data_IF_885531604414
#
_entry.id   IF_885531604414
#
_cell.length_a   1.000
_cell.length_b   1.000
_cell.length_c   1.000
_cell.angle_alpha   90.00
_cell.angle_beta   90.00
_cell.angle_gamma   90.00
#
_symmetry.space_group_name_H-M   'P 1'
#
loop_
_entity.id
_entity.type
_entity.pdbx_description
1 polymer ?
#
# COMPACT_ATOMS: atom_id res chain seq x y z
N UNK A 1 -9.75 -3.86 -15.32
CA UNK A 1 -10.17 -4.73 -13.68
C UNK A 1 -9.50 -5.17 -13.26
N UNK A 2 -9.02 -5.15 -12.21
CA UNK A 2 -8.15 -5.45 -10.88
C UNK A 2 -8.91 -6.86 -10.49
N UNK A 3 -8.57 -7.33 -10.50
CA UNK A 3 -8.54 -9.33 -9.84
C UNK A 3 -9.03 -8.92 -8.54
N UNK A 4 -10.66 -9.67 -8.25
CA UNK A 4 -11.17 -9.68 -7.05
C UNK A 4 -9.81 -10.04 -5.83
N UNK A 5 -10.85 -9.98 -4.45
CA UNK A 5 -9.95 -9.94 -3.35
C UNK A 5 -11.05 -11.40 -2.83
N UNK A 6 -10.24 -12.82 -3.14
CA UNK A 6 -11.07 -13.79 -2.94
C UNK A 6 -10.87 -14.65 -1.54
N UNK A 7 -12.02 -14.97 -0.96
CA UNK A 7 -11.80 -15.32 0.63
C UNK A 7 -12.29 -16.66 0.72
N UNK A 8 -11.61 -17.50 1.18
CA UNK A 8 -12.62 -18.69 1.29
C UNK A 8 -12.79 -18.86 3.03
N UNK A 9 -14.13 -19.17 3.26
CA UNK A 9 -14.24 -19.21 4.38
C UNK A 9 -14.91 -20.87 4.63
N UNK A 10 -14.53 -21.73 5.34
CA UNK A 10 -15.12 -22.81 5.38
C UNK A 10 -14.80 -24.07 4.07
N UNK A 11 -14.21 -23.39 3.00
CA UNK A 11 -14.18 -24.80 1.86
C UNK A 11 -15.24 -23.83 0.85
N UNK A 12 -15.54 -22.58 1.50
CA UNK A 12 -16.56 -21.50 0.54
C UNK A 12 -16.04 -19.97 0.29
N UNK A 13 -16.03 -19.88 -1.14
CA UNK A 13 -15.32 -18.74 -1.80
C UNK A 13 -15.97 -17.50 -1.49
N UNK A 14 -15.80 -16.42 -1.11
CA UNK A 14 -16.68 -15.32 -1.60
C UNK A 14 -15.44 -14.34 -2.57
N UNK A 15 -16.23 -13.45 -3.25
CA UNK A 15 -15.27 -12.68 -4.02
C UNK A 15 -15.83 -11.36 -3.94
N UNK A 16 -14.47 -10.08 -3.69
CA UNK A 16 -14.97 -8.48 -3.53
C UNK A 16 -14.12 -8.40 -4.44
N UNK A 17 -15.16 -7.38 -5.14
CA UNK A 17 -14.00 -6.22 -5.77
C UNK A 17 -14.07 -4.91 -5.08
N UNK A 18 -12.65 -4.42 -5.52
CA UNK A 18 -11.96 -3.09 -4.10
C UNK A 18 -11.76 -1.71 -5.37
N UNK A 19 -11.68 -1.25 -4.76
CA UNK A 19 -11.23 0.59 -4.86
C UNK A 19 -10.25 0.78 -3.83
N UNK A 20 -9.13 1.40 -3.86
CA UNK A 20 -9.01 2.16 -3.00
C UNK A 20 -9.28 3.59 -2.51
N UNK A 21 -9.12 3.41 -1.07
CA UNK A 21 -9.70 4.61 -0.65
C UNK A 21 -8.58 5.22 -0.43
N UNK A 22 -8.73 6.59 -1.02
CA UNK A 22 -7.93 7.87 -0.87
C UNK A 22 -8.51 9.24 -0.88
N UNK A 23 -7.51 10.43 0.09
CA UNK A 23 -7.97 11.27 0.17
C UNK A 23 -8.67 12.09 -0.59
N UNK A 24 -8.07 12.11 -1.62
CA UNK A 24 -8.24 12.47 -2.93
C UNK A 24 -9.95 12.45 -3.76
N UNK A 25 -9.99 11.05 -3.36
CA UNK A 25 -11.61 10.22 -3.89
C UNK A 25 -12.56 11.20 -2.73
N UNK A 26 -12.53 10.66 -1.91
CA UNK A 26 -13.34 11.67 -0.99
C UNK A 26 -13.53 12.83 -0.70
N UNK A 27 -12.47 13.96 -0.67
CA UNK A 27 -12.61 15.54 -0.43
C UNK A 27 -12.49 16.23 -1.95
N UNK A 28 -11.68 15.24 -3.04
CA UNK A 28 -11.09 16.18 -3.67
C UNK A 28 -9.79 16.37 -3.94
N UNK A 29 -9.16 17.03 -4.78
CA UNK A 29 -8.09 17.62 -4.81
C UNK A 29 -7.80 18.87 -5.71
N UNK A 30 -6.93 19.57 -5.45
CA UNK A 30 -6.46 21.11 -6.07
C UNK A 30 -5.07 20.84 -6.70
N UNK A 31 -4.77 20.87 -7.66
CA UNK A 31 -3.47 20.91 -8.64
C UNK A 31 -3.09 21.89 -9.16
N UNK A 32 -2.46 22.45 -9.07
CA UNK A 32 -1.76 24.21 -10.06
C UNK A 32 -1.00 23.66 -10.99
N UNK A 33 -1.71 23.89 -12.02
CA UNK A 33 -1.16 23.07 -13.58
C UNK A 33 -0.77 24.79 -14.38
N UNK A 34 0.24 24.37 -15.30
CA UNK A 34 1.28 25.76 -15.77
C UNK A 34 0.47 25.78 -16.97
N UNK A 35 0.41 26.76 -17.47
CA UNK A 35 -0.34 26.33 -19.24
C UNK A 35 0.69 27.71 -20.03
N UNK A 36 1.00 26.46 -21.34
CA UNK A 36 1.58 28.39 -22.44
C UNK A 36 0.67 29.19 -23.10
N UNK A 37 1.51 29.64 -23.40
CA UNK A 37 0.80 30.32 -24.86
C UNK A 37 -0.59 30.17 -25.28
N UNK A 38 -0.53 29.15 -25.47
CA UNK A 38 -1.51 28.50 -26.52
C UNK A 38 -2.82 27.50 -25.68
N UNK A 39 -2.41 27.82 -24.65
CA UNK A 39 -3.73 26.69 -23.21
C UNK A 39 -2.73 25.19 -23.06
N UNK A 40 -1.44 24.68 -23.38
CA UNK A 40 -1.68 23.70 -23.32
C UNK A 40 -0.57 23.46 -22.07
N UNK A 41 -1.15 22.27 -21.26
CA UNK A 41 -0.58 21.53 -20.11
C UNK A 41 0.85 21.64 -20.25
N UNK A 42 1.60 22.60 -19.47
CA UNK A 42 3.33 22.75 -19.34
C UNK A 42 3.58 21.69 -18.19
N UNK A 43 4.48 20.63 -18.15
CA UNK A 43 5.31 20.20 -17.75
C UNK A 43 6.44 20.11 -16.95
N UNK A 44 6.81 19.85 -16.09
CA UNK A 44 7.81 20.30 -15.23
C UNK A 44 9.29 19.62 -15.66
N UNK A 45 10.36 19.91 -16.07
CA UNK A 45 11.55 19.17 -16.11
C UNK A 45 12.66 19.97 -15.90
N UNK A 46 13.58 19.33 -15.82
CA UNK A 46 15.06 19.36 -15.26
C UNK A 46 15.52 19.29 -16.09
N UNK A 47 16.96 20.23 -16.80
CA UNK A 47 18.11 20.32 -17.23
C UNK A 47 19.21 20.17 -16.61
N UNK A 48 20.08 19.44 -17.12
CA UNK A 48 21.57 18.98 -16.62
C UNK A 48 22.32 20.27 -16.42
N UNK A 49 23.17 20.12 -15.56
CA UNK A 49 24.23 21.28 -15.23
C UNK A 49 24.81 22.04 -16.56
N UNK A 50 25.05 21.18 -17.40
CA UNK A 50 25.66 21.33 -18.80
C UNK A 50 24.90 21.84 -19.80
N UNK A 51 23.52 22.09 -19.33
CA UNK A 51 22.53 22.37 -20.20
C UNK A 51 22.05 21.55 -21.74
N UNK A 52 23.02 20.01 -21.58
CA UNK A 52 22.68 19.40 -22.80
C UNK A 52 21.54 18.07 -22.59
N UNK A 53 21.00 17.74 -21.37
CA UNK A 53 19.92 16.81 -21.72
C UNK A 53 18.91 17.50 -20.34
N UNK A 54 17.78 17.39 -21.28
CA UNK A 54 16.23 17.41 -20.27
C UNK A 54 16.02 16.12 -19.59
N UNK A 55 15.95 16.28 -18.73
CA UNK A 55 15.40 15.11 -17.43
C UNK A 55 14.06 15.70 -17.09
N UNK A 56 13.42 14.49 -17.50
CA UNK A 56 11.63 14.51 -16.78
C UNK A 56 11.47 13.19 -15.94
N UNK A 57 10.58 13.30 -14.84
CA UNK A 57 9.70 12.69 -14.32
C UNK A 57 10.28 11.46 -14.59
N UNK A 58 10.49 10.52 -13.74
CA UNK A 58 11.12 8.94 -14.20
C UNK A 58 12.12 8.87 -14.93
N UNK A 59 12.81 9.68 -15.53
CA UNK A 59 14.49 9.35 -16.18
C UNK A 59 15.14 8.99 -15.18
N UNK A 60 15.07 9.61 -14.17
CA UNK A 60 16.61 9.04 -12.64
C UNK A 60 16.48 7.52 -12.31
N UNK A 61 14.76 7.19 -11.95
CA UNK A 61 15.04 5.91 -11.70
C UNK A 61 15.20 4.49 -12.66
N UNK A 62 16.19 4.48 -13.49
CA UNK A 62 16.26 3.80 -14.37
C UNK A 62 17.76 2.26 -13.86
N UNK A 63 18.34 2.56 -12.58
CA UNK A 63 19.23 1.72 -12.24
C UNK A 63 19.66 2.32 -11.01
N UNK A 64 20.51 1.23 -10.49
CA UNK A 64 21.70 1.67 -9.68
C UNK A 64 23.47 1.47 -10.11
N UNK A 65 23.99 2.57 -9.23
CA UNK A 65 25.49 1.92 -9.75
C UNK A 65 26.43 1.22 -8.93
N UNK A 66 27.04 0.37 -8.98
CA UNK A 66 27.66 -0.47 -8.28
C UNK A 66 29.15 1.10 -7.91
N UNK A 67 29.99 0.63 -6.74
CA UNK A 67 31.26 1.16 -6.39
C UNK A 67 31.70 1.36 -7.21
N UNK A 68 32.02 0.50 -8.70
CA UNK A 68 32.89 0.57 -9.78
C UNK A 68 32.13 0.96 -10.86
N UNK A 69 31.05 2.09 -10.62
CA UNK A 69 30.14 2.81 -11.78
C UNK A 69 29.47 1.40 -12.90
N UNK A 70 29.22 0.34 -12.54
CA UNK A 70 28.56 -0.57 -13.07
C UNK A 70 27.06 -0.30 -13.15
N UNK A 71 26.39 -0.21 -14.13
CA UNK A 71 25.11 0.04 -13.71
C UNK A 71 24.30 -1.45 -13.80
N UNK A 72 23.28 -1.05 -12.84
CA UNK A 72 22.12 -2.37 -12.23
C UNK A 72 21.12 -2.01 -12.76
N UNK A 73 20.03 -2.79 -13.71
CA UNK A 73 19.11 -2.17 -13.68
C UNK A 73 18.05 -2.79 -12.71
N UNK A 74 17.10 -1.96 -12.42
CA UNK A 74 16.08 -2.36 -11.15
C UNK A 74 15.87 -3.92 -11.69
N UNK A 75 15.37 -4.28 -12.30
CA UNK A 75 14.30 -6.10 -12.74
C UNK A 75 15.76 -6.75 -13.06
N UNK A 76 17.10 -6.83 -12.01
CA UNK A 76 17.95 -7.63 -12.04
C UNK A 76 17.99 -6.87 -10.40
N UNK A 77 17.61 -6.43 -9.79
CA UNK A 77 17.36 -6.65 -8.09
C UNK A 77 17.27 -7.56 -7.51
N UNK A 78 17.31 -8.01 -6.29
CA UNK A 78 17.11 -9.35 -5.65
C UNK A 78 16.91 -9.06 -4.40
N UNK A 79 16.02 -9.19 -3.09
CA UNK A 79 15.94 -9.13 -2.08
C UNK A 79 16.70 -10.20 -1.53
N UNK A 80 17.46 -9.60 -0.16
CA UNK A 80 18.28 -10.33 0.91
C UNK A 80 17.80 -10.66 1.78
N UNK A 81 17.96 -11.46 2.62
CA UNK A 81 17.76 -11.55 4.06
C UNK A 81 18.93 -11.32 5.13
N UNK A 82 18.80 -11.07 6.60
CA UNK A 82 20.00 -10.54 7.08
C UNK A 82 21.30 -11.49 7.00
N UNK A 83 21.24 -12.63 6.23
CA UNK A 83 22.24 -13.89 5.93
C UNK A 83 22.79 -13.38 5.03
N UNK A 84 22.25 -12.37 3.90
CA UNK A 84 22.78 -12.60 2.54
C UNK A 84 22.12 -13.66 1.76
N UNK A 85 21.10 -14.20 1.54
CA UNK A 85 20.32 -15.26 0.74
C UNK A 85 19.53 -14.38 0.33
N UNK A 86 19.14 -14.95 -1.04
CA UNK A 86 18.14 -14.98 -2.16
C UNK A 86 16.60 -14.80 -1.26
N UNK A 87 15.82 -13.94 -1.05
CA UNK A 87 14.29 -14.17 -0.66
C UNK A 87 13.60 -14.52 -2.19
N UNK A 88 12.80 -15.86 -2.15
CA UNK A 88 11.90 -15.72 -2.95
C UNK A 88 10.61 -14.95 -2.83
N UNK A 89 9.83 -14.82 -3.79
CA UNK A 89 8.99 -13.75 -4.29
C UNK A 89 7.82 -14.26 -4.00
N UNK A 90 6.50 -13.73 -2.62
CA UNK A 90 5.30 -14.02 -2.62
C UNK A 90 4.49 -13.93 -3.75
N UNK A 91 3.80 -14.31 -4.61
CA UNK A 91 3.13 -14.59 -5.81
C UNK A 91 1.96 -13.08 -5.25
N UNK A 92 1.24 -12.92 -6.27
CA UNK A 92 -0.01 -11.92 -5.96
C UNK A 92 -1.12 -12.86 -5.35
N UNK A 93 -2.32 -12.29 -4.54
CA UNK A 93 -2.87 -13.14 -3.91
C UNK A 93 -4.39 -13.10 -4.62
N UNK A 94 -4.40 -11.38 -5.66
CA UNK A 94 -5.49 -10.99 -6.01
C UNK A 94 -5.88 -12.31 -7.39
N UNK A 95 -7.51 -12.87 -7.52
CA UNK A 95 -7.56 -13.57 -7.94
C UNK A 95 -7.40 -15.18 -7.56
N UNK A 96 -7.14 -15.38 -6.09
CA UNK A 96 -6.67 -16.51 -5.43
C UNK A 96 -7.46 -16.58 -4.41
N UNK A 97 -8.08 -17.69 -4.12
CA UNK A 97 -8.57 -17.52 -2.26
C UNK A 97 -7.82 -17.70 -1.93
N UNK A 98 -7.57 -17.04 -0.71
CA UNK A 98 -6.92 -16.90 0.60
C UNK A 98 -7.66 -17.79 1.75
N UNK A 99 -7.46 -18.63 2.37
CA UNK A 99 -7.94 -19.34 3.41
C UNK A 99 -8.07 -17.84 5.04
N UNK A 100 -9.22 -18.20 5.32
CA UNK A 100 -9.50 -17.66 6.27
C UNK A 100 -9.72 -18.48 7.53
N UNK A 101 -9.07 -18.15 8.86
CA UNK A 101 -9.44 -19.16 9.89
C UNK A 101 -10.37 -18.23 10.52
N UNK A 102 -10.31 -18.63 12.07
CA UNK A 102 -10.77 -17.88 13.36
C UNK A 102 -10.91 -16.71 13.17
N UNK A 103 -12.31 -15.70 13.59
CA UNK A 103 -12.07 -14.25 13.34
C UNK A 103 -11.16 -13.72 14.38
N UNK A 104 -10.43 -12.76 13.78
CA UNK A 104 -9.02 -12.01 15.31
C UNK A 104 -9.48 -11.01 15.95
N UNK A 105 -8.71 -11.32 17.26
CA UNK A 105 -9.32 -10.08 18.10
C UNK A 105 -9.35 -8.39 17.32
N UNK A 106 -10.08 -8.02 17.89
CA UNK A 106 -10.62 -6.25 17.68
C UNK A 106 -9.22 -5.44 17.72
N UNK A 107 -7.46 -6.10 18.77
CA UNK A 107 -6.59 -5.83 19.22
C UNK A 107 -6.04 -5.87 18.26
N UNK A 108 -6.12 -6.98 17.12
CA UNK A 108 -4.96 -7.40 16.57
C UNK A 108 -5.11 -5.84 15.19
N UNK A 109 -7.00 -5.92 14.91
CA UNK A 109 -6.57 -4.82 13.93
C UNK A 109 -5.88 -3.18 14.33
N UNK A 110 -5.98 -3.01 15.80
CA UNK A 110 -5.43 -2.12 15.89
C UNK A 110 -3.76 -1.60 16.49
N UNK A 111 -3.38 -2.60 16.62
CA UNK A 111 -1.53 -2.63 16.54
C UNK A 111 -1.43 -3.00 15.56
N UNK A 112 -1.58 -2.37 14.19
CA UNK A 112 -1.33 -2.31 12.69
C UNK A 112 -0.54 -0.97 12.42
N UNK A 113 0.35 -0.75 11.60
CA UNK A 113 0.70 0.06 10.62
C UNK A 113 0.01 0.08 9.83
N UNK A 114 -1.37 1.27 9.53
CA UNK A 114 -2.04 1.04 8.21
C UNK A 114 -1.52 1.59 7.10
N UNK A 115 -1.54 0.71 5.88
CA UNK A 115 -0.52 1.25 4.98
C UNK A 115 -2.17 1.44 3.34
N UNK A 116 -2.54 0.92 3.30
CA UNK A 116 -3.73 1.22 2.39
C UNK A 116 -5.41 0.68 2.98
N UNK A 117 -6.00 0.94 2.89
CA UNK A 117 -7.70 1.14 2.85
C UNK A 117 -8.25 0.76 1.44
N UNK A 118 -9.24 -0.36 1.39
CA UNK A 118 -9.62 -0.49 0.68
C UNK A 118 -11.12 -0.88 0.39
N UNK A 119 -12.43 -0.08 -0.01
CA UNK A 119 -13.96 -0.27 0.25
C UNK A 119 -14.00 -1.53 -0.91
N UNK A 120 -15.05 -2.16 -0.02
CA UNK A 120 -14.85 -3.36 -1.31
C UNK A 120 -16.78 -3.65 -1.92
N UNK A 121 -16.97 -4.26 -2.63
CA UNK A 121 -18.25 -4.47 -3.46
C UNK A 121 -18.47 -5.98 -3.34
N UNK A 122 -19.12 -6.51 -2.91
CA UNK A 122 -19.68 -7.79 -2.45
C UNK A 122 -20.06 -8.51 -3.98
N UNK A 123 -19.51 -9.13 -4.49
CA UNK A 123 -20.05 -9.53 -5.86
C UNK A 123 -20.47 -10.79 -5.52
N UNK A 124 -19.79 -11.92 -4.91
CA UNK A 124 -20.14 -13.21 -4.52
C UNK A 124 -19.79 -13.38 -2.80
N UNK A 125 -20.65 -13.91 -2.51
CA UNK A 125 -20.76 -13.72 -0.72
C UNK A 125 -21.51 -14.82 -0.34
N UNK A 126 -20.67 -15.89 0.50
CA UNK A 126 -21.28 -16.56 1.37
C UNK A 126 -21.82 -15.95 2.54
N UNK A 127 -23.15 -17.18 2.69
CA UNK A 127 -24.26 -16.03 4.07
C UNK A 127 -23.33 -16.71 5.31
N UNK A 128 -22.28 -17.53 5.63
CA UNK A 128 -22.26 -17.82 6.78
C UNK A 128 -20.75 -16.65 7.13
N UNK A 129 -20.03 -16.48 6.31
CA UNK A 129 -19.17 -15.33 5.97
C UNK A 129 -19.61 -14.03 6.44
N UNK A 130 -20.95 -13.70 5.99
CA UNK A 130 -21.62 -12.37 5.58
C UNK A 130 -22.27 -12.70 7.50
N UNK A 131 -22.72 -13.24 7.50
CA UNK A 131 -23.13 -13.23 8.93
C UNK A 131 -22.47 -13.22 9.93
N UNK A 132 -20.75 -13.36 10.08
CA UNK A 132 -20.05 -13.24 11.34
C UNK A 132 -19.76 -11.69 10.71
N UNK A 133 -19.46 -11.82 9.54
CA UNK A 133 -19.16 -10.25 9.26
C UNK A 133 -20.51 -8.98 10.28
N UNK A 134 -21.58 -9.10 9.89
CA UNK A 134 -22.44 -8.94 10.41
C UNK A 134 -22.35 -8.60 12.01
N UNK A 135 -22.03 -9.84 12.77
CA UNK A 135 -21.97 -9.47 13.90
C UNK A 135 -21.13 -9.09 14.39
N UNK A 136 -20.00 -8.30 13.45
CA UNK A 136 -18.82 -7.20 13.40
C UNK A 136 -17.48 -8.32 13.90
N UNK A 137 -17.52 -9.67 13.24
CA UNK A 137 -16.51 -10.22 13.53
C UNK A 137 -14.94 -10.26 12.33
N UNK A 138 -13.72 -9.76 12.24
CA UNK A 138 -12.92 -9.60 11.64
C UNK A 138 -11.87 -10.84 11.35
N UNK A 139 -11.62 -10.48 10.22
CA UNK A 139 -10.87 -11.55 9.32
C UNK A 139 -9.67 -11.95 8.84
N UNK A 140 -8.59 -12.24 9.37
CA UNK A 140 -7.32 -11.73 8.65
C UNK A 140 -6.55 -12.59 7.88
N UNK A 141 -6.13 -12.00 6.66
CA UNK A 141 -5.64 -13.01 5.71
C UNK A 141 -4.57 -12.13 5.32
N UNK A 142 -3.60 -13.15 4.40
CA UNK A 142 -2.50 -12.40 3.47
C UNK A 142 -2.95 -11.61 2.26
N UNK A 143 -2.44 -10.13 1.95
CA UNK A 143 -2.21 -9.88 0.72
C UNK A 143 -1.58 -8.97 -0.05
N UNK A 144 -1.85 -9.67 -1.21
CA UNK A 144 -0.58 -8.95 -2.11
C UNK A 144 -0.78 -8.66 -3.51
N UNK A 145 -1.32 -7.44 -3.13
CA UNK A 145 -1.41 -6.85 -5.07
C UNK A 145 -0.49 -6.89 -5.76
N UNK A 146 0.90 -7.57 -5.71
CA UNK A 146 1.96 -7.57 -6.59
C UNK A 146 2.44 -8.76 -6.05
N UNK A 147 3.59 -9.42 -6.91
CA UNK A 147 4.79 -10.23 -6.32
C UNK A 147 5.47 -9.47 -5.32
N UNK A 148 5.82 -10.18 -4.07
CA UNK A 148 6.46 -8.72 -3.23
C UNK A 148 7.50 -10.05 -2.17
N UNK A 149 8.27 -9.33 -2.20
CA UNK A 149 9.36 -10.45 -0.77
C UNK A 149 8.56 -10.74 0.41
N UNK A 150 8.03 -9.55 0.90
CA UNK A 150 6.83 -9.71 2.12
C UNK A 150 4.99 -10.01 1.67
N UNK A 151 4.75 -10.83 2.55
CA UNK A 151 3.12 -10.55 2.73
C UNK A 151 2.53 -10.14 2.81
N UNK A 152 1.50 -8.84 2.85
CA UNK A 152 1.48 -8.08 3.72
C UNK A 152 -0.03 -8.24 4.40
N UNK A 153 -0.26 -7.69 5.67
CA UNK A 153 -1.23 -8.66 6.25
C UNK A 153 -2.68 -7.56 6.73
N UNK A 154 -3.67 -8.14 5.69
CA UNK A 154 -4.88 -7.61 5.35
C UNK A 154 -6.56 -7.88 6.45
N UNK A 155 -7.01 -7.25 7.02
CA UNK A 155 -7.97 -7.21 7.72
C UNK A 155 -9.57 -7.00 7.15
N UNK A 156 -10.37 -8.24 6.68
CA UNK A 156 -11.94 -7.90 6.43
C UNK A 156 -12.57 -7.68 7.59
N UNK A 157 -13.39 -6.36 7.25
CA UNK A 157 -14.42 -5.87 8.30
C UNK A 157 -15.54 -5.69 7.95
N UNK A 158 -16.56 -5.35 8.33
CA UNK A 158 -17.97 -4.91 7.83
C UNK A 158 -18.35 -3.78 8.84
N UNK A 159 -18.59 -2.60 8.22
CA UNK A 159 -19.32 -0.97 9.34
C UNK A 159 -20.94 -1.15 8.46
N UNK A 160 -21.69 -0.04 8.85
CA UNK A 160 -22.75 0.43 8.83
C UNK A 160 -22.64 1.38 7.13
N UNK A 161 -21.53 1.55 6.66
CA UNK A 161 -21.65 1.93 5.37
C UNK A 161 -21.12 0.66 4.32
N UNK A 162 -19.84 -0.42 4.50
CA UNK A 162 -20.02 -1.38 3.91
C UNK A 162 -18.82 -2.44 4.37
N UNK A 163 -17.96 -3.14 3.31
CA UNK A 163 -17.37 -4.27 3.66
C UNK A 163 -15.74 -2.78 3.46
N UNK A 164 -14.64 -3.57 4.12
CA UNK A 164 -13.52 -2.55 4.35
C UNK A 164 -12.47 -3.53 4.56
N UNK A 165 -11.34 -3.39 3.11
CA UNK A 165 -10.13 -4.27 3.79
C UNK A 165 -8.75 -3.16 3.92
N UNK A 166 -8.42 -3.15 5.37
CA UNK A 166 -7.23 -2.48 6.12
C UNK A 166 -6.21 -3.57 5.63
N UNK A 167 -5.03 -3.09 4.92
CA UNK A 167 -3.75 -3.67 4.97
C UNK A 167 -2.69 -2.71 5.38
N UNK A 168 -2.09 -3.92 6.09
CA UNK A 168 -1.02 -2.57 7.03
C UNK A 168 0.02 -3.59 7.63
N UNK A 169 1.23 -3.70 8.02
CA UNK A 169 2.19 -3.98 8.55
C UNK A 169 2.08 -4.15 10.52
N UNK A 170 2.28 -5.68 10.91
CA UNK A 170 1.58 -5.88 12.24
C UNK A 170 2.85 -4.89 13.06
N UNK A 171 2.41 -4.07 13.90
CA UNK A 171 3.64 -3.34 15.20
C UNK A 171 3.66 -3.47 16.32
N UNK A 172 4.14 -3.69 17.72
CA UNK A 172 4.14 -3.87 18.58
C UNK A 172 4.68 -2.46 18.87
N UNK A 173 3.47 -2.09 19.74
CA UNK A 173 3.76 -0.69 20.58
C UNK A 173 4.26 -0.97 21.97
N UNK A 174 5.52 -0.08 21.94
CA UNK A 174 6.42 0.26 23.36
C UNK A 174 5.32 0.90 24.26
N UNK A 175 5.54 0.27 25.24
CA UNK A 175 5.23 1.32 26.61
C UNK A 175 6.50 2.94 26.73
N UNK A 176 5.82 4.29 26.51
CA UNK A 176 6.54 5.29 26.32
C UNK A 176 6.63 5.83 28.02
N UNK A 177 7.98 6.25 28.57
CA UNK A 177 7.76 6.62 30.21
C UNK A 177 8.48 7.89 29.61
N UNK A 178 7.60 9.11 30.45
CA UNK A 178 8.37 10.59 30.68
C UNK A 178 9.96 10.69 30.24
N UNK A 179 10.60 9.79 31.20
CA UNK A 179 12.16 9.36 30.98
C UNK A 179 12.66 9.04 30.38
N UNK A 180 12.30 8.49 29.17
CA UNK A 180 12.46 7.27 28.23
C UNK A 180 12.20 8.90 26.80
N UNK A 181 12.77 9.08 26.17
CA UNK A 181 12.92 10.27 24.68
C UNK A 181 12.73 9.55 24.28
N UNK A 182 11.52 9.85 23.59
CA UNK A 182 11.41 8.89 22.15
C UNK A 182 12.62 9.09 21.06
N UNK A 183 13.48 8.17 20.94
CA UNK A 183 14.24 8.19 19.37
C UNK A 183 13.67 8.60 18.19
N UNK A 184 13.87 9.84 17.48
CA UNK A 184 13.21 10.18 16.53
C UNK A 184 14.06 9.88 15.99
N UNK A 185 13.16 8.33 14.89
CA UNK A 185 13.62 7.35 13.84
C UNK A 185 13.13 9.04 12.86
N UNK A 186 14.07 9.14 11.85
CA UNK A 186 13.99 9.97 10.75
C UNK A 186 13.19 9.00 9.93
N UNK A 187 12.03 9.16 9.92
CA UNK A 187 11.12 8.79 8.58
C UNK A 187 11.59 9.52 7.37
N UNK A 188 12.30 8.80 6.68
CA UNK A 188 12.53 9.44 5.30
C UNK A 188 11.00 10.01 5.07
N UNK A 189 10.91 11.28 5.12
CA UNK A 189 9.62 11.95 4.25
C UNK A 189 9.78 11.56 3.10
N UNK A 190 8.89 10.60 2.34
CA UNK A 190 8.34 10.74 0.96
C UNK A 190 7.89 11.86 0.62
N UNK A 191 8.82 12.94 -0.10
CA UNK A 191 8.32 14.05 -0.79
C UNK A 191 7.22 14.09 -1.04
N UNK A 192 6.03 13.87 -0.70
CA UNK A 192 4.67 14.26 -0.82
C UNK A 192 4.86 15.85 -1.19
N UNK A 193 5.50 16.24 -2.29
CA UNK A 193 5.61 17.75 -2.35
C UNK A 193 3.71 18.28 -2.31
N UNK A 194 3.33 17.60 -1.61
CA UNK A 194 1.53 18.38 -1.96
C UNK A 194 1.50 18.76 0.10
N UNK A 195 2.08 18.57 0.95
CA UNK A 195 1.93 19.21 2.13
C UNK A 195 1.77 20.76 2.14
N UNK A 196 0.91 21.40 1.70
CA UNK A 196 0.80 22.89 1.41
C UNK A 196 0.51 23.50 2.77
N UNK A 197 1.17 23.64 3.85
CA UNK A 197 0.18 24.20 5.21
C UNK A 197 1.15 25.62 4.98
N UNK A 198 0.41 26.58 3.84
CA UNK A 198 0.39 28.10 3.93
C UNK A 198 0.35 28.62 5.15
N UNK A 199 1.25 29.14 6.43
CA UNK A 199 1.28 30.14 7.09
C UNK A 199 1.21 31.05 6.39
N UNK A 200 0.03 32.06 6.23
CA UNK A 200 -0.48 33.30 6.12
C UNK A 200 0.05 34.27 5.13
#
# INVERSE_FOLDING_TARGET
MAKPISISFHGKISNFEHVKLERSKLYGRRKRVTYDPKGEECSRISLSEDGTLLIRSGMTAQGYFTENDKWIPNKDLVGLDESGKTLELVPSTLGEPQEVAEPCKPRDLLDIKPTTVYMLDAAELDGELEKQLDEGSIFTFPLNYRADYRAETAFLLKNGEGYFCVVGVPTVSEWCEQEKPAVEKQEEEEDSDDLDFDMF
#
